data_IF_550151890395
#
_entry.id   IF_550151890395
#
_cell.length_a   1.000
_cell.length_b   1.000
_cell.length_c   1.000
_cell.angle_alpha   90.00
_cell.angle_beta   90.00
_cell.angle_gamma   90.00
#
_symmetry.space_group_name_H-M   'P 1'
#
loop_
_entity.id
_entity.type
_entity.pdbx_description
1 polymer ?
#
# COMPACT_ATOMS: atom_id res chain seq x y z
N UNK A 1 -7.24 14.23 4.93
CA UNK A 1 -6.67 13.10 4.48
C UNK A 1 -5.76 12.59 4.69
N UNK A 2 -5.93 11.55 5.53
CA UNK A 2 -4.28 10.84 6.36
C UNK A 2 -4.02 9.79 5.37
N UNK A 3 -2.43 9.65 5.25
CA UNK A 3 -2.10 8.45 4.69
C UNK A 3 -2.37 7.54 5.41
N UNK A 4 -2.24 6.49 5.11
CA UNK A 4 -2.24 5.12 6.11
C UNK A 4 -1.20 4.28 5.77
N UNK A 5 -0.41 3.71 5.89
CA UNK A 5 0.78 3.22 5.63
C UNK A 5 0.50 1.35 5.94
N UNK A 6 1.23 0.14 5.16
CA UNK A 6 1.12 -0.74 5.43
C UNK A 6 2.52 -1.30 5.97
N UNK A 7 2.48 -2.06 7.37
CA UNK A 7 3.67 -2.34 7.98
C UNK A 7 5.19 -2.87 7.32
N UNK A 8 4.78 -3.31 6.23
CA UNK A 8 5.56 -3.64 5.89
C UNK A 8 6.83 -3.21 4.53
N UNK A 9 8.05 -3.33 4.70
CA UNK A 9 8.82 -2.80 3.47
C UNK A 9 9.28 -3.97 2.62
N UNK A 10 9.34 -3.61 1.26
CA UNK A 10 9.85 -4.25 0.25
C UNK A 10 11.16 -4.00 -0.75
N UNK A 11 11.54 -5.18 -1.04
CA UNK A 11 12.83 -4.68 -1.75
C UNK A 11 12.79 -4.26 -3.42
N UNK A 12 11.81 -4.82 -3.66
CA UNK A 12 11.25 -4.63 -5.40
C UNK A 12 10.27 -3.53 -5.38
N UNK A 13 10.04 -3.40 -6.40
CA UNK A 13 8.43 -1.83 -6.74
C UNK A 13 7.41 -3.26 -6.83
N UNK A 14 7.97 -4.21 -7.55
CA UNK A 14 6.91 -5.13 -8.02
C UNK A 14 6.14 -5.85 -6.40
N UNK A 15 7.03 -6.18 -5.74
CA UNK A 15 6.89 -6.68 -4.69
C UNK A 15 6.17 -5.88 -3.62
N UNK A 16 6.23 -4.82 -3.71
CA UNK A 16 5.10 -3.68 -3.34
C UNK A 16 4.08 -3.68 -4.23
N UNK A 17 4.11 -3.63 -5.40
CA UNK A 17 2.74 -3.88 -6.51
C UNK A 17 1.84 -5.04 -5.97
N UNK A 18 2.64 -6.14 -5.82
CA UNK A 18 1.34 -7.53 -5.34
C UNK A 18 0.74 -6.86 -4.05
N UNK A 19 1.37 -6.29 -3.15
CA UNK A 19 0.68 -5.80 -2.20
C UNK A 19 -1.07 -4.77 -2.86
N UNK A 20 -0.49 -3.47 -3.37
CA UNK A 20 -0.98 -2.92 -3.69
C UNK A 20 -1.92 -3.10 -4.47
N UNK A 21 -1.97 -4.12 -5.43
CA UNK A 21 -3.08 -4.49 -6.06
C UNK A 21 -3.89 -5.03 -5.57
N UNK A 22 -3.69 -6.28 -4.50
CA UNK A 22 -4.20 -6.85 -3.39
C UNK A 22 -5.30 -5.79 -2.63
N UNK A 23 -4.92 -4.87 -2.58
CA UNK A 23 -5.31 -4.05 -1.44
C UNK A 23 -6.45 -3.27 -2.11
N UNK A 24 -6.23 -2.91 -3.90
CA UNK A 24 -7.62 -2.53 -4.60
C UNK A 24 -8.43 -3.14 -4.70
N UNK A 25 -8.05 -4.69 -4.26
CA UNK A 25 -8.91 -5.73 -4.44
C UNK A 25 -9.84 -6.21 -3.39
N UNK A 26 -8.77 -6.25 -2.27
CA UNK A 26 -9.51 -6.78 -0.79
C UNK A 26 -9.32 -5.75 0.20
N UNK A 27 -9.81 -4.10 0.01
CA UNK A 27 -9.52 -3.24 1.21
C UNK A 27 -10.73 -3.47 1.86
N UNK A 28 -12.19 -4.04 1.79
CA UNK A 28 -12.99 -4.49 2.23
C UNK A 28 -12.25 -5.82 3.77
N UNK A 29 -11.23 -6.62 3.29
CA UNK A 29 -11.01 -7.46 4.59
C UNK A 29 -10.19 -6.56 5.49
N UNK A 30 -9.98 -5.77 5.08
CA UNK A 30 -9.05 -4.52 6.24
C UNK A 30 -9.80 -4.03 6.86
N UNK A 31 -11.25 -4.10 6.63
CA UNK A 31 -11.96 -3.07 7.41
C UNK A 31 -12.26 -1.46 6.49
N UNK A 32 -11.61 -1.76 5.59
CA UNK A 32 -12.22 -0.11 4.80
C UNK A 32 -13.25 -0.85 3.87
N UNK A 33 -13.85 0.24 3.65
CA UNK A 33 -15.21 -0.06 2.55
C UNK A 33 -15.26 0.42 1.13
N UNK A 34 -13.90 1.40 1.27
CA UNK A 34 -13.26 2.01 -0.16
C UNK A 34 -12.15 2.55 0.35
N UNK A 35 -10.74 1.79 -0.22
CA UNK A 35 -9.33 2.00 -0.07
C UNK A 35 -9.18 2.98 -1.37
N UNK A 36 -9.26 4.46 -1.06
CA UNK A 36 -8.85 5.22 -2.32
C UNK A 36 -7.20 5.30 -2.51
N UNK A 37 -6.73 5.95 -3.72
CA UNK A 37 -5.80 6.33 -3.46
C UNK A 37 -4.62 5.51 -3.40
N UNK A 38 -4.53 4.00 -3.31
CA UNK A 38 -3.37 3.08 -3.26
C UNK A 38 -1.68 3.66 -4.41
N UNK A 39 -1.01 3.81 -2.93
CA UNK A 39 0.33 4.26 -3.87
C UNK A 39 1.76 2.95 -3.39
N UNK A 40 2.58 3.23 -4.09
CA UNK A 40 3.79 2.50 -3.87
C UNK A 40 4.58 3.78 -4.10
N UNK A 41 5.50 3.83 -2.72
CA UNK A 41 6.51 5.04 -2.12
C UNK A 41 7.45 4.64 -2.26
N UNK A 42 8.78 5.04 -2.25
CA UNK A 42 10.26 4.69 -2.11
C UNK A 42 10.99 5.40 -0.46
N UNK A 43 10.98 4.47 0.31
CA UNK A 43 11.70 4.91 1.27
C UNK A 43 13.18 5.65 1.13
N UNK A 44 13.49 6.26 1.82
CA UNK A 44 15.20 6.68 2.10
C UNK A 44 15.85 5.82 1.90
N UNK A 45 15.65 4.60 2.79
CA UNK A 45 16.62 3.32 2.57
C UNK A 45 16.54 2.79 1.41
N UNK A 46 15.88 3.25 0.48
CA UNK A 46 15.81 2.97 -0.96
C UNK A 46 14.75 1.65 -1.12
N UNK A 47 14.13 0.88 -0.09
CA UNK A 47 13.30 -0.25 0.09
C UNK A 47 11.28 0.37 -0.14
N UNK A 48 10.59 -0.55 -0.72
CA UNK A 48 9.41 0.25 -1.16
C UNK A 48 8.41 -0.10 -0.58
N UNK A 49 7.48 0.85 -0.14
CA UNK A 49 6.14 0.16 0.80
C UNK A 49 5.03 0.49 0.01
N UNK A 50 3.54 0.24 0.61
CA UNK A 50 2.46 1.03 -0.30
C UNK A 50 1.78 1.61 0.93
N UNK A 51 1.17 2.98 0.59
CA UNK A 51 0.03 3.82 1.64
C UNK A 51 -1.16 3.73 0.47
N UNK A 52 -2.40 4.27 1.62
CA UNK A 52 -3.62 4.40 0.69
C UNK A 52 -4.23 5.19 1.77
N UNK A 53 -5.16 5.74 1.10
CA UNK A 53 -6.42 6.79 2.09
C UNK A 53 -7.84 5.72 2.16
N UNK A 54 -7.83 5.96 3.38
CA UNK A 54 -9.11 5.22 4.22
C UNK A 54 -10.43 5.84 3.78
#
# INVERSE_FOLDING_TARGET
>A
MRWVYFNKLYRTKFQAGCLARRLEQDGWIYGFDDMRQIEIFRSRKGKYGVRFIP
#
